data_IF_305775818613
#
_entry.id   IF_305775818613
#
_cell.length_a   1.000
_cell.length_b   1.000
_cell.length_c   1.000
_cell.angle_alpha   90.00
_cell.angle_beta   90.00
_cell.angle_gamma   90.00
#
_symmetry.space_group_name_H-M   'P 1'
#
loop_
_entity.id
_entity.type
_entity.pdbx_description
1 polymer ?
#
# COMPACT_ATOMS: atom_id res chain seq x y z
N UNK A 1 15.49 -20.67 -0.30
CA UNK A 1 16.03 -19.47 0.00
C UNK A 1 15.57 -18.55 0.05
N UNK A 2 16.00 -17.59 1.12
CA UNK A 2 15.07 -16.49 1.48
C UNK A 2 15.85 -15.26 0.45
N UNK A 3 15.31 -14.46 -0.14
CA UNK A 3 15.78 -13.38 -1.55
C UNK A 3 15.81 -12.04 -0.86
N UNK A 4 14.96 -11.47 0.17
CA UNK A 4 14.46 -10.41 0.15
C UNK A 4 13.26 -9.97 1.08
N UNK A 5 12.83 -8.86 1.41
CA UNK A 5 12.15 -7.73 1.68
C UNK A 5 10.70 -8.07 0.20
N UNK A 6 9.53 -8.79 0.29
CA UNK A 6 9.07 -8.10 -0.95
C UNK A 6 7.92 -7.10 -1.08
N UNK A 7 7.48 -7.28 0.36
CA UNK A 7 6.44 -6.08 1.00
C UNK A 7 6.46 -6.33 2.42
N UNK A 8 5.92 -4.78 3.32
CA UNK A 8 5.37 -4.60 4.40
C UNK A 8 4.12 -4.62 4.46
N UNK A 9 3.16 -5.66 5.43
CA UNK A 9 1.60 -5.26 5.26
C UNK A 9 1.62 -4.44 6.75
N UNK A 10 0.85 -3.45 6.76
CA UNK A 10 0.56 -2.36 7.99
C UNK A 10 -1.36 -2.50 8.13
N UNK A 11 -1.80 -2.34 9.13
CA UNK A 11 -2.76 -2.19 9.50
C UNK A 11 -3.49 -1.00 9.16
N UNK A 12 -4.48 -0.66 8.67
CA UNK A 12 -5.35 0.78 9.23
C UNK A 12 -6.72 0.24 9.18
N UNK A 13 -7.53 1.46 9.73
CA UNK A 13 -8.66 1.57 9.98
C UNK A 13 -9.40 1.32 8.46
N UNK A 14 -10.82 0.55 9.05
CA UNK A 14 -11.63 0.52 7.75
C UNK A 14 -12.09 2.21 6.97
N UNK A 15 -11.98 2.01 5.78
CA UNK A 15 -12.69 3.29 5.45
C UNK A 15 -11.22 4.55 5.33
N UNK A 16 -10.02 4.58 5.30
CA UNK A 16 -9.01 5.22 5.64
C UNK A 16 -8.45 5.46 4.36
N UNK A 17 -8.75 5.18 3.31
CA UNK A 17 -8.33 5.23 1.95
C UNK A 17 -7.67 6.59 1.42
N UNK A 18 -8.09 7.48 2.06
CA UNK A 18 -8.69 8.44 1.53
C UNK A 18 -7.18 9.21 2.24
N UNK A 19 -7.33 9.36 3.24
CA UNK A 19 -5.94 9.49 4.28
C UNK A 19 -4.73 8.91 3.95
N UNK A 20 -5.32 7.61 3.87
CA UNK A 20 -3.53 6.88 3.14
C UNK A 20 -2.93 7.59 1.69
N UNK A 21 -3.60 7.78 0.66
CA UNK A 21 -2.93 8.34 -0.34
C UNK A 21 -2.57 9.63 0.20
N UNK A 22 -3.86 10.54 0.58
CA UNK A 22 -2.88 11.79 1.44
C UNK A 22 -1.62 11.84 1.67
N UNK A 23 -1.16 11.02 2.67
CA UNK A 23 0.07 10.96 3.64
C UNK A 23 0.87 10.01 2.28
N UNK A 24 0.59 8.79 2.35
CA UNK A 24 1.80 7.79 1.11
C UNK A 24 2.44 8.60 -0.32
N UNK A 25 1.26 9.05 -0.85
CA UNK A 25 0.97 9.69 -1.90
C UNK A 25 1.86 11.56 -2.12
N UNK A 26 1.10 11.68 -1.27
CA UNK A 26 1.26 13.37 -1.00
C UNK A 26 2.27 13.80 -0.22
N UNK A 27 2.41 13.20 0.84
CA UNK A 27 3.61 13.97 1.96
C UNK A 27 4.73 12.89 1.44
N UNK A 28 5.07 11.35 1.03
CA UNK A 28 6.15 10.60 1.13
C UNK A 28 6.16 10.57 -0.06
N UNK A 29 5.82 10.98 -1.55
CA UNK A 29 6.04 10.87 -2.70
C UNK A 29 5.53 9.42 -3.51
N UNK A 30 5.10 8.40 -2.79
CA UNK A 30 4.56 6.89 -3.54
C UNK A 30 3.53 7.44 -3.92
N UNK A 31 3.81 5.94 -4.82
CA UNK A 31 2.92 5.62 -6.23
C UNK A 31 1.94 4.81 -5.57
N UNK A 32 0.51 5.16 -5.55
CA UNK A 32 -0.51 4.22 -5.56
C UNK A 32 -0.52 3.08 -7.05
N UNK A 33 -0.84 2.08 -6.07
CA UNK A 33 -0.50 0.40 -7.42
C UNK A 33 -1.66 -0.07 -7.02
N UNK A 34 -2.23 -0.73 -8.30
CA UNK A 34 -3.09 -1.38 -8.18
C UNK A 34 -3.34 -2.75 -7.33
N UNK A 35 -4.28 -2.89 -6.85
CA UNK A 35 -4.89 -4.30 -5.94
C UNK A 35 -5.22 -5.11 -6.71
N UNK A 36 -4.82 -6.60 -6.84
CA UNK A 36 -5.65 -8.06 -7.23
C UNK A 36 -6.72 -8.10 -7.12
N UNK A 37 -7.60 -8.22 -8.28
CA UNK A 37 -9.00 -8.16 -8.25
C UNK A 37 -9.77 -9.18 -7.16
N UNK A 38 -9.04 -10.44 -7.09
CA UNK A 38 -9.60 -10.58 -5.65
C UNK A 38 -9.34 -10.19 -4.30
N UNK A 39 -8.36 -8.95 -4.21
CA UNK A 39 -8.48 -8.48 -3.18
C UNK A 39 -9.18 -6.74 -3.08
N UNK A 40 -9.45 -6.60 -4.02
CA UNK A 40 -10.01 -5.32 -4.25
C UNK A 40 -11.37 -4.90 -3.30
N UNK A 41 -12.58 -5.84 -2.64
CA UNK A 41 -13.55 -5.65 -2.21
C UNK A 41 -13.25 -5.91 -0.95
N UNK A 42 -12.02 -5.83 -0.20
CA UNK A 42 -11.47 -5.92 1.04
C UNK A 42 -10.84 -4.47 1.78
N UNK A 43 -10.98 -3.39 1.15
CA UNK A 43 -10.55 -1.96 1.00
C UNK A 43 -8.81 -1.73 1.45
N UNK A 44 -8.59 -0.73 1.65
CA UNK A 44 -6.94 -0.23 1.75
C UNK A 44 -6.71 -0.40 0.23
N UNK A 45 -5.06 0.10 0.53
CA UNK A 45 -4.52 1.05 -0.56
C UNK A 45 -2.98 0.38 -0.72
N UNK A 46 -2.64 -0.35 -1.92
CA UNK A 46 -0.42 -0.72 -1.90
C UNK A 46 -0.03 0.55 -2.60
N UNK A 47 1.04 0.83 -1.80
CA UNK A 47 2.10 1.82 -2.33
C UNK A 47 3.44 1.31 -2.64
N UNK A 48 4.17 2.44 -3.69
CA UNK A 48 5.87 1.91 -3.99
C UNK A 48 6.35 3.18 -4.43
N UNK A 49 7.39 2.40 -3.80
CA UNK A 49 9.02 3.74 -4.58
C UNK A 49 9.71 2.95 -4.04
N UNK A 50 10.71 3.26 -5.16
CA UNK A 50 11.99 2.19 -5.74
C UNK A 50 11.49 0.87 -5.24
N UNK A 51 12.76 -0.05 -4.53
CA UNK A 51 11.88 -1.56 -4.08
C UNK A 51 11.41 -1.24 -2.50
N UNK A 52 11.02 -0.39 -1.57
CA UNK A 52 9.70 -0.48 -1.03
C UNK A 52 8.37 -0.81 -1.37
N UNK A 53 7.60 -1.84 -0.71
CA UNK A 53 6.26 -1.76 -0.91
C UNK A 53 5.69 -1.95 0.12
N UNK A 54 4.32 -1.51 0.83
CA UNK A 54 3.56 -1.47 1.38
C UNK A 54 2.14 -1.70 1.02
N UNK A 55 1.63 -3.29 1.75
CA UNK A 55 0.22 -2.86 1.48
C UNK A 55 -0.63 -2.47 3.15
N UNK A 56 -1.58 -1.98 2.80
CA UNK A 56 -2.64 -1.07 3.84
C UNK A 56 -3.98 -1.79 3.53
#
# INVERSE_FOLDING_TARGET
MIDGLHHVQLACPVGSEDELRTFYVGVLGMTEIEKPPALAARGGAWFASGTAVLHL
#
